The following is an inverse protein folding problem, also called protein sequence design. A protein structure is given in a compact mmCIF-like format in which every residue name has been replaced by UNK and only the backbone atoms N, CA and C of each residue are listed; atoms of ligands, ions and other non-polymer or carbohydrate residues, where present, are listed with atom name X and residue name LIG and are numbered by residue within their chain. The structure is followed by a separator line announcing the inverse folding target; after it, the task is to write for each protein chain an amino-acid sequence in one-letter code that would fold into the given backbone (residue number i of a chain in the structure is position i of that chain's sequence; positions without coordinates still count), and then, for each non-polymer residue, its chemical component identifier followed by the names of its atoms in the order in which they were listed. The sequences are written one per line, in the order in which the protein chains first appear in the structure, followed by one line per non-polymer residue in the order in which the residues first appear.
data_IF_843744656237
#
_entry.id   IF_843744656237
#
_cell.length_a   1.000
_cell.length_b   1.000
_cell.length_c   1.000
_cell.angle_alpha   90.00
_cell.angle_beta   90.00
_cell.angle_gamma   90.00
#
_symmetry.space_group_name_H-M   'P 1'
#
loop_
_entity.id
_entity.type
_entity.pdbx_description
1 polymer ?
#
# COMPACT_ATOMS: atom_id res chain seq x y z
N UNK A 1 23.97 12.42 -25.90
CA UNK A 1 23.70 10.99 -26.79
C UNK A 1 22.33 10.68 -26.25
N UNK A 2 21.47 10.43 -27.03
CA UNK A 2 20.10 9.82 -26.45
C UNK A 2 20.16 8.92 -26.06
N UNK A 3 20.04 7.79 -24.88
CA UNK A 3 19.89 6.64 -24.56
C UNK A 3 18.52 6.13 -25.09
N UNK A 4 18.58 5.14 -26.03
CA UNK A 4 16.81 4.63 -26.33
C UNK A 4 17.42 3.22 -25.57
N UNK A 5 16.06 3.52 -24.21
CA UNK A 5 16.12 2.52 -23.44
C UNK A 5 14.96 2.03 -24.47
N UNK A 6 15.51 0.50 -24.33
CA UNK A 6 15.08 -1.07 -24.68
C UNK A 6 14.22 -1.41 -23.69
N UNK A 7 12.96 -1.52 -23.86
CA UNK A 7 11.98 -1.67 -22.58
C UNK A 7 11.93 -3.46 -23.21
N UNK A 8 13.05 -4.26 -22.80
CA UNK A 8 12.97 -5.58 -23.11
C UNK A 8 11.78 -6.32 -22.07
N UNK A 9 10.28 -6.08 -22.83
CA UNK A 9 9.75 -7.04 -22.01
C UNK A 9 10.22 -8.60 -21.89
N UNK A 10 10.22 -9.02 -20.58
CA UNK A 10 11.27 -10.12 -20.32
C UNK A 10 9.43 -10.91 -19.85
N UNK A 11 8.79 -11.24 -20.66
CA UNK A 11 7.74 -12.83 -20.06
C UNK A 11 8.65 -13.57 -19.51
N UNK A 12 8.57 -13.09 -18.53
CA UNK A 12 8.94 -14.30 -17.02
C UNK A 12 8.13 -15.49 -17.46
N UNK A 13 8.26 -16.66 -17.91
CA UNK A 13 7.23 -17.60 -18.02
C UNK A 13 7.46 -18.00 -16.41
N UNK A 14 6.34 -17.77 -15.87
CA UNK A 14 6.82 -18.24 -14.36
C UNK A 14 6.20 -19.47 -14.94
N UNK A 15 6.91 -20.62 -15.05
CA UNK A 15 7.30 -22.18 -14.69
C UNK A 15 6.20 -22.58 -13.53
N UNK A 16 4.93 -22.25 -13.33
CA UNK A 16 4.42 -22.62 -12.29
C UNK A 16 5.18 -23.67 -10.99
N UNK A 17 5.28 -22.70 -10.17
CA UNK A 17 5.46 -23.75 -9.23
C UNK A 17 4.05 -24.38 -8.29
N UNK A 18 4.25 -25.66 -8.36
CA UNK A 18 2.72 -26.25 -7.83
C UNK A 18 2.62 -25.63 -6.95
N UNK A 19 1.95 -24.69 -6.53
CA UNK A 19 1.26 -24.00 -5.91
C UNK A 19 -0.12 -24.93 -5.01
N UNK A 20 0.77 -25.55 -3.59
CA UNK A 20 -0.05 -26.09 -2.59
C UNK A 20 -1.41 -25.69 -2.18
N UNK A 21 -2.63 -26.16 -3.10
CA UNK A 21 -3.96 -25.84 -2.92
C UNK A 21 -4.26 -26.33 -1.72
N UNK A 22 -5.45 -25.78 -1.02
CA UNK A 22 -5.97 -26.46 0.24
C UNK A 22 -4.78 -26.69 1.29
N UNK A 23 -4.25 -25.90 1.77
CA UNK A 23 -3.25 -25.47 2.02
C UNK A 23 -3.67 -24.31 3.30
N UNK A 24 -3.27 -24.08 4.76
CA UNK A 24 -3.62 -22.95 5.73
C UNK A 24 -4.86 -22.90 5.89
N UNK A 25 -5.57 -21.56 6.93
CA UNK A 25 -6.53 -21.40 7.47
C UNK A 25 -7.74 -20.62 6.10
N UNK A 26 -8.96 -21.19 5.81
CA UNK A 26 -9.56 -20.95 4.61
C UNK A 26 -10.06 -19.36 5.10
N UNK A 27 -10.60 -18.68 4.14
CA UNK A 27 -11.00 -17.21 4.32
C UNK A 27 -12.26 -17.18 5.05
N UNK A 28 -11.75 -16.07 6.40
CA UNK A 28 -13.17 -15.96 7.28
C UNK A 28 -13.43 -14.96 7.22
N UNK A 29 -14.71 -14.44 8.22
CA UNK A 29 -15.56 -12.99 8.23
C UNK A 29 -15.05 -11.37 7.72
N UNK A 30 -13.67 -11.63 8.16
CA UNK A 30 -12.60 -10.37 7.98
C UNK A 30 -11.47 -10.26 6.90
N UNK A 31 -11.20 -11.43 6.39
CA UNK A 31 -10.19 -11.58 5.72
C UNK A 31 -10.75 -12.86 4.47
N UNK A 32 -10.49 -11.99 3.26
CA UNK A 32 -11.34 -12.85 1.83
C UNK A 32 -10.12 -14.12 1.11
N UNK A 33 -9.56 -14.48 1.80
CA UNK A 33 -7.98 -15.01 1.52
C UNK A 33 -7.83 -16.02 2.44
N UNK A 34 -7.41 -17.20 1.76
CA UNK A 34 -6.72 -18.63 2.85
C UNK A 34 -5.69 -17.81 3.19
N UNK A 35 -5.04 -18.35 4.40
CA UNK A 35 -3.48 -18.38 4.66
C UNK A 35 -2.71 -18.80 3.91
N UNK A 36 -1.33 -18.25 3.12
CA UNK A 36 -1.19 -18.48 2.19
C UNK A 36 -1.59 -18.85 0.90
N UNK A 37 -2.54 -18.17 0.49
CA UNK A 37 -3.37 -18.41 -0.74
C UNK A 37 -2.52 -17.64 -1.95
N UNK A 38 -2.38 -18.52 -3.02
CA UNK A 38 -1.47 -18.11 -4.46
C UNK A 38 -2.97 -17.13 -5.16
N UNK A 39 -4.11 -17.62 -4.71
CA UNK A 39 -5.26 -16.26 -5.57
C UNK A 39 -4.96 -14.98 -5.18
N UNK A 40 -4.67 -14.77 -4.01
CA UNK A 40 -4.05 -13.39 -3.90
C UNK A 40 -2.84 -12.86 -4.49
N UNK A 41 -3.43 -11.47 -4.92
CA UNK A 41 -2.30 -11.14 -5.97
C UNK A 41 -0.65 -10.48 -4.99
N UNK A 42 0.01 -11.18 -6.02
CA UNK A 42 1.50 -10.41 -5.15
C UNK A 42 1.73 -9.26 -5.36
N UNK A 43 2.57 -8.83 -4.46
CA UNK A 43 2.80 -7.19 -4.28
C UNK A 43 3.81 -6.97 -5.41
N UNK A 44 3.45 -5.40 -6.08
CA UNK A 44 4.28 -5.35 -7.26
C UNK A 44 5.80 -4.97 -7.05
N UNK A 45 6.62 -5.58 -8.05
CA UNK A 45 7.86 -5.19 -7.81
C UNK A 45 8.34 -3.89 -7.92
N UNK A 46 8.89 -3.45 -6.56
CA UNK A 46 9.46 -1.86 -6.70
C UNK A 46 11.11 -2.39 -6.82
N UNK A 47 12.00 -0.86 -7.38
CA UNK A 47 13.17 -1.23 -7.12
C UNK A 47 13.59 0.05 -6.24
N UNK A 48 13.87 -0.43 -5.41
CA UNK A 48 14.70 1.00 -4.49
C UNK A 48 15.35 1.91 -5.11
N UNK A 49 15.96 2.99 -4.73
CA UNK A 49 16.24 4.14 -5.48
C UNK A 49 17.69 3.47 -4.64
N UNK A 50 19.01 4.25 -5.70
CA UNK A 50 20.31 3.77 -5.24
C UNK A 50 20.88 4.33 -3.86
N UNK A 51 20.47 5.13 -3.64
CA UNK A 51 20.74 5.49 -2.36
C UNK A 51 19.30 5.96 -1.19
N UNK A 52 20.00 6.10 -0.60
CA UNK A 52 19.11 6.25 0.88
C UNK A 52 18.22 7.96 0.89
N UNK A 53 16.93 8.22 0.58
CA UNK A 53 16.45 9.40 -0.10
C UNK A 53 16.04 9.40 -1.80
N UNK A 54 16.99 8.43 -2.22
CA UNK A 54 16.29 8.41 -3.70
C UNK A 54 15.13 8.14 -4.37
N UNK A 55 14.48 8.51 -5.31
CA UNK A 55 13.00 7.39 -5.63
C UNK A 55 12.67 6.24 -5.96
N UNK A 56 12.52 5.64 -5.24
CA UNK A 56 12.11 4.25 -5.72
C UNK A 56 11.47 4.10 -7.14
N UNK A 57 11.22 2.90 -7.91
CA UNK A 57 10.88 3.25 -9.35
C UNK A 57 9.51 3.47 -9.69
N UNK A 58 8.84 3.31 -8.75
CA UNK A 58 7.00 3.36 -8.55
C UNK A 58 6.71 5.06 -8.19
N UNK A 59 7.85 5.78 -7.53
CA UNK A 59 7.55 7.12 -7.20
C UNK A 59 7.12 8.21 -8.55
N UNK A 60 6.57 9.05 -7.99
CA UNK A 60 5.96 10.68 -8.86
C UNK A 60 7.19 11.26 -8.23
N UNK A 61 8.21 11.92 -9.09
CA UNK A 61 8.89 12.87 -8.75
C UNK A 61 8.71 14.03 -8.84
N UNK A 62 8.62 14.64 -8.07
CA UNK A 62 7.84 16.24 -7.42
C UNK A 62 9.29 17.54 -8.34
N UNK A 63 10.12 17.02 -7.91
CA UNK A 63 11.47 17.86 -7.79
C UNK A 63 12.46 17.05 -7.49
N UNK A 64 13.53 17.63 -8.72
CA UNK A 64 15.04 16.62 -8.90
C UNK A 64 16.15 17.67 -9.64
N UNK A 65 15.14 19.19 -9.76
CA UNK A 65 15.82 20.11 -10.80
C UNK A 65 15.14 21.19 -11.72
N UNK A 66 15.13 21.96 -11.97
CA UNK A 66 14.84 22.94 -12.82
C UNK A 66 13.81 22.88 -13.28
N UNK A 67 13.86 21.57 -14.60
CA UNK A 67 12.58 21.24 -15.48
C UNK A 67 11.76 20.95 -14.13
N UNK A 68 11.40 20.36 -13.90
CA UNK A 68 10.32 20.35 -12.10
C UNK A 68 9.82 21.30 -12.36
N UNK A 69 10.21 22.75 -12.74
CA UNK A 69 9.25 23.68 -12.42
C UNK A 69 7.99 23.75 -12.94
N UNK A 70 7.73 23.34 -13.91
CA UNK A 70 6.33 22.77 -14.83
C UNK A 70 5.28 21.62 -13.87
N UNK A 71 5.63 21.14 -12.96
CA UNK A 71 4.82 20.46 -11.59
C UNK A 71 4.77 21.22 -10.91
N UNK A 72 4.87 22.49 -10.76
CA UNK A 72 4.24 23.41 -9.72
C UNK A 72 3.92 24.86 -10.39
N UNK A 73 2.91 25.15 -9.49
CA UNK A 73 2.42 26.43 -9.76
C UNK A 73 2.12 27.53 -8.60
N UNK A 74 1.99 28.49 -8.79
CA UNK A 74 2.09 29.71 -7.99
C UNK A 74 0.75 30.17 -7.40
N UNK A 75 0.26 29.78 -6.20
CA UNK A 75 -0.91 30.13 -5.58
C UNK A 75 -1.51 32.11 -5.49
N UNK A 76 -0.56 32.37 -5.22
CA UNK A 76 -0.42 33.82 -5.59
C UNK A 76 -0.45 34.42 -6.91
N UNK A 77 -1.77 35.03 -7.07
CA UNK A 77 -1.48 35.78 -8.47
C UNK A 77 -0.34 36.38 -9.01
N UNK A 78 -0.14 36.38 -10.21
CA UNK A 78 1.55 37.14 -10.45
C UNK A 78 1.39 38.73 -10.19
N UNK A 79 0.05 39.13 -10.80
CA UNK A 79 -0.52 40.76 -10.58
C UNK A 79 -0.31 41.21 -9.18
N UNK A 80 -0.17 39.86 -8.17
CA UNK A 80 -0.05 40.14 -6.88
C UNK A 80 0.64 39.61 -6.08
N UNK A 81 2.08 39.07 -6.69
CA UNK A 81 2.80 38.37 -6.15
C UNK A 81 4.55 39.66 -6.36
N UNK A 82 4.86 39.16 -4.99
CA UNK A 82 6.30 40.28 -5.16
C UNK A 82 7.75 39.82 -6.57
N UNK A 83 7.85 38.19 -5.90
CA UNK A 83 8.69 37.51 -6.48
C UNK A 83 7.92 36.35 -6.72
N UNK A 84 8.89 36.04 -7.39
CA UNK A 84 9.40 34.11 -7.72
C UNK A 84 9.67 33.22 -6.88
N UNK A 85 9.37 32.36 -6.65
CA UNK A 85 10.02 31.05 -6.43
C UNK A 85 11.44 30.42 -6.86
N UNK A 86 12.81 30.40 -6.66
CA UNK A 86 13.52 30.05 -7.43
C UNK A 86 13.94 28.85 -7.89
N UNK A 87 14.14 28.11 -9.32
CA UNK A 87 14.35 27.16 -9.58
C UNK A 87 15.38 26.85 -9.90
N UNK A 88 16.30 25.66 -9.54
CA UNK A 88 17.59 25.69 -10.03
C UNK A 88 18.11 24.12 -10.40
N UNK A 89 19.09 23.78 -10.72
CA UNK A 89 19.09 22.54 -11.33
C UNK A 89 19.75 21.84 -9.68
N UNK A 90 19.75 22.32 -8.53
CA UNK A 90 19.49 21.37 -6.75
C UNK A 90 18.93 21.62 -6.36
N UNK A 91 18.06 23.04 -6.40
CA UNK A 91 17.11 23.21 -5.40
C UNK A 91 16.05 24.31 -5.99
N UNK A 92 15.07 24.32 -4.92
CA UNK A 92 13.96 25.62 -5.26
C UNK A 92 14.16 26.20 -4.23
N UNK A 93 13.70 26.91 -3.87
CA UNK A 93 13.86 28.23 -2.80
C UNK A 93 12.71 29.44 -2.35
N UNK A 94 12.39 29.51 -1.53
CA UNK A 94 11.29 30.52 -1.13
C UNK A 94 12.47 31.89 -1.25
N UNK A 95 11.25 32.85 -1.49
CA UNK A 95 11.46 34.27 -1.85
C UNK A 95 10.24 34.96 -1.32
N UNK A 96 10.66 35.71 0.06
CA UNK A 96 9.75 36.33 0.38
C UNK A 96 8.84 37.59 -0.55
N UNK A 97 7.75 36.98 0.03
CA UNK A 97 6.61 37.97 -1.31
C UNK A 97 6.36 36.97 -2.48
N UNK A 98 7.10 35.82 -2.23
CA UNK A 98 6.52 34.71 -3.35
C UNK A 98 4.96 34.18 -3.03
N UNK A 99 4.73 33.99 -1.51
CA UNK A 99 3.74 32.79 -1.16
C UNK A 99 3.68 31.45 -1.67
N UNK A 100 2.47 31.30 -1.32
CA UNK A 100 2.45 29.36 -1.30
C UNK A 100 3.33 29.35 -2.93
N UNK A 101 3.52 28.17 -2.97
CA UNK A 101 3.68 27.25 -3.99
C UNK A 101 3.51 25.99 -4.08
N UNK A 102 2.31 25.55 -5.25
CA UNK A 102 1.96 23.76 -4.56
C UNK A 102 1.98 23.34 -5.89
N UNK A 103 2.15 22.01 -6.35
CA UNK A 103 2.09 21.11 -6.85
C UNK A 103 0.75 20.85 -7.82
N UNK A 104 1.16 20.45 -9.26
CA UNK A 104 0.27 20.49 -10.25
C UNK A 104 -0.79 19.20 -10.39
N UNK A 105 -0.02 17.88 -9.34
CA UNK A 105 -0.30 16.83 -9.28
C UNK A 105 -1.14 17.08 -7.98
N UNK A 106 -2.44 15.78 -7.57
CA UNK A 106 -2.72 15.70 -6.46
C UNK A 106 -2.63 14.74 -6.05
N UNK A 107 -2.52 14.53 -4.79
CA UNK A 107 -2.45 12.65 -4.34
C UNK A 107 -2.89 13.01 -2.56
N UNK A 108 -3.40 11.71 -2.38
CA UNK A 108 -4.16 11.45 -1.04
C UNK A 108 -2.76 10.93 -0.18
N UNK A 109 -3.44 9.77 0.70
CA UNK A 109 -2.41 8.76 1.15
C UNK A 109 -0.82 8.11 0.35
N UNK A 110 0.10 9.08 1.26
CA UNK A 110 1.23 8.67 0.30
C UNK A 110 2.64 8.45 1.32
N UNK A 111 3.32 7.84 0.68
CA UNK A 111 4.97 8.26 1.28
C UNK A 111 5.48 9.55 0.44
N UNK A 112 6.08 10.08 1.03
CA UNK A 112 6.63 11.20 0.60
C UNK A 112 8.18 11.63 1.17
N UNK A 113 8.70 12.03 0.60
CA UNK A 113 10.07 12.43 0.96
C UNK A 113 10.56 13.94 0.34
N UNK A 114 11.07 14.61 1.11
CA UNK A 114 11.48 15.81 1.18
C UNK A 114 12.79 16.41 2.01
N UNK A 115 13.24 16.63 0.77
CA UNK A 115 14.76 17.67 1.60
C UNK A 115 14.67 19.08 1.45
N UNK A 116 14.98 19.29 3.09
CA UNK A 116 15.18 20.95 3.08
C UNK A 116 15.95 21.46 3.85
N UNK A 117 16.65 22.93 3.62
CA UNK A 117 18.00 23.38 4.16
C UNK A 117 17.34 24.86 4.45
N UNK A 118 17.26 25.07 5.90
CA UNK A 118 17.38 26.50 6.05
C UNK A 118 18.44 27.60 5.74
N UNK A 119 18.05 28.98 5.36
CA UNK A 119 19.47 29.62 4.95
C UNK A 119 20.51 29.14 6.01
N UNK A 120 21.89 29.64 5.02
CA UNK A 120 23.31 29.16 5.68
C UNK A 120 23.58 30.80 6.91
N UNK A 121 23.21 31.73 6.32
CA UNK A 121 22.94 33.07 7.08
C UNK A 121 22.11 32.54 8.25
N UNK A 122 22.24 33.12 9.66
CA UNK A 122 20.99 32.82 10.73
C UNK A 122 20.90 34.53 10.57
N UNK A 123 19.06 34.54 10.56
CA UNK A 123 18.55 35.50 11.15
C UNK A 123 17.17 35.01 11.80
N UNK A 124 17.07 36.10 12.46
CA UNK A 124 15.78 36.11 13.63
C UNK A 124 15.81 34.92 14.73
N UNK A 125 14.89 34.80 15.36
CA UNK A 125 14.43 34.13 16.29
C UNK A 125 13.32 32.82 16.51
N UNK A 126 13.26 32.14 17.24
CA UNK A 126 12.11 31.34 17.29
C UNK A 126 11.36 31.24 15.85
N UNK A 127 9.93 31.16 15.85
CA UNK A 127 9.41 31.27 14.75
C UNK A 127 9.90 32.46 13.44
N UNK A 128 10.40 33.01 13.11
CA UNK A 128 11.31 34.19 12.32
C UNK A 128 12.46 33.63 11.85
N UNK A 129 12.76 32.47 12.33
CA UNK A 129 14.14 31.82 11.83
C UNK A 129 14.22 30.52 11.02
N UNK A 130 14.13 31.06 9.67
CA UNK A 130 14.56 29.70 8.46
C UNK A 130 12.99 29.01 8.40
N UNK A 131 11.69 29.80 8.66
CA UNK A 131 10.31 29.12 8.60
C UNK A 131 9.71 28.95 7.29
N UNK A 132 9.49 27.51 7.25
CA UNK A 132 8.37 27.39 5.94
C UNK A 132 7.25 26.22 6.35
N UNK A 133 6.85 25.39 5.27
CA UNK A 133 6.39 24.34 5.95
C UNK A 133 5.89 23.41 4.43
N UNK A 134 5.77 22.43 5.50
CA UNK A 134 5.35 21.19 4.35
C UNK A 134 3.90 20.72 4.90
N UNK A 135 3.16 21.63 3.02
CA UNK A 135 1.45 21.41 3.90
C UNK A 135 0.99 20.07 2.86
N UNK A 136 0.19 19.39 3.06
CA UNK A 136 -0.28 17.88 2.23
C UNK A 136 -2.17 18.79 2.33
N UNK A 137 -2.39 17.92 1.65
CA UNK A 137 -4.29 17.74 1.00
C UNK A 137 -4.94 19.69 1.09
N UNK A 138 -4.07 20.14 -0.16
CA UNK A 138 -3.99 21.71 -0.32
C UNK A 138 -4.20 22.35 1.11
N UNK A 139 -3.03 21.89 1.68
CA UNK A 139 -2.74 22.76 3.15
C UNK A 139 -3.70 22.65 4.55
N UNK A 140 -4.23 21.49 4.26
CA UNK A 140 -5.26 20.75 5.43
C UNK A 140 -3.81 20.52 6.89
N UNK A 141 -2.98 19.86 6.19
CA UNK A 141 -2.20 19.04 7.73
C UNK A 141 -0.93 19.75 7.42
N UNK A 142 -0.01 20.28 8.24
CA UNK A 142 1.47 21.08 7.74
C UNK A 142 2.43 20.25 8.89
N UNK A 143 3.69 19.73 8.29
CA UNK A 143 4.56 19.46 8.74
C UNK A 143 5.47 20.39 8.76
N UNK A 144 5.96 21.17 9.90
CA UNK A 144 6.33 22.33 10.50
C UNK A 144 8.30 22.15 10.02
N UNK A 145 8.08 23.26 8.95
CA UNK A 145 9.96 23.65 8.49
C UNK A 145 10.30 24.60 9.25
N UNK A 146 10.85 24.24 10.63
CA UNK A 146 12.07 25.65 10.44
C UNK A 146 13.17 25.48 11.47
N UNK A 147 14.09 26.31 11.75
CA UNK A 147 15.35 26.33 12.14
C UNK A 147 15.35 26.63 13.51
N UNK A 148 15.50 25.39 14.19
CA UNK A 148 14.82 25.32 15.46
C UNK A 148 16.54 24.62 16.07
N UNK A 149 17.59 24.96 15.09
CA UNK A 149 19.17 24.19 15.76
C UNK A 149 19.73 25.05 16.65
N UNK A 150 19.55 24.85 17.77
CA UNK A 150 19.66 25.79 19.34
C UNK A 150 18.82 27.14 18.87
N UNK A 151 18.07 26.82 18.37
CA UNK A 151 16.72 28.03 18.92
C UNK A 151 15.23 28.20 19.30
N UNK A 152 15.25 28.19 20.44
CA UNK A 152 14.36 27.43 21.08
C UNK A 152 12.61 28.02 20.20
N UNK A 153 11.80 27.81 20.58
CA UNK A 153 10.11 28.35 20.39
C UNK A 153 9.30 27.35 21.29
N UNK A 154 7.63 27.66 20.67
CA UNK A 154 6.80 26.63 21.33
C UNK A 154 6.84 25.62 20.65
N UNK A 155 6.67 24.34 21.36
CA UNK A 155 7.40 22.92 21.10
C UNK A 155 6.55 22.44 19.94
N UNK A 156 4.95 22.86 19.73
CA UNK A 156 4.51 22.16 18.37
C UNK A 156 4.35 23.26 17.39
N UNK A 157 4.84 24.17 17.01
CA UNK A 157 5.40 25.13 16.19
C UNK A 157 7.21 24.52 15.62
N UNK A 158 7.78 23.56 15.84
CA UNK A 158 8.96 23.19 16.16
C UNK A 158 9.14 21.79 14.67
N UNK A 159 10.28 22.27 14.18
CA UNK A 159 10.62 21.53 12.95
C UNK A 159 9.81 20.05 12.89
N UNK A 160 9.02 19.41 12.39
CA UNK A 160 8.32 17.90 12.77
C UNK A 160 7.50 17.93 13.38
N UNK A 161 6.95 19.01 13.93
CA UNK A 161 6.12 19.38 14.45
C UNK A 161 4.66 18.79 13.50
N UNK A 162 3.31 18.49 14.03
CA UNK A 162 2.30 18.20 13.06
C UNK A 162 1.92 19.78 13.93
N UNK A 163 2.04 20.81 13.45
CA UNK A 163 1.82 22.10 13.50
C UNK A 163 0.38 22.53 14.47
N UNK A 164 0.57 23.26 15.47
CA UNK A 164 0.04 23.29 16.14
C UNK A 164 -0.85 22.43 17.27
N UNK A 165 -0.64 21.12 16.71
CA UNK A 165 -1.42 19.99 17.20
C UNK A 165 -0.29 19.07 18.27
N UNK A 166 0.97 18.67 17.64
CA UNK A 166 1.49 17.40 18.16
C UNK A 166 3.31 17.95 17.72
N UNK A 167 3.94 18.57 19.31
CA UNK A 167 5.17 18.80 19.08
C UNK A 167 6.02 17.13 18.58
N UNK A 168 7.20 17.44 17.88
CA UNK A 168 7.88 16.61 17.40
C UNK A 168 8.94 15.38 18.77
N UNK A 169 8.73 14.60 18.65
CA UNK A 169 9.34 13.88 19.74
C UNK A 169 11.41 13.87 20.68
N UNK A 170 11.68 14.26 19.27
CA UNK A 170 12.98 14.71 19.15
C UNK A 170 13.30 16.16 18.18
N UNK A 171 13.82 16.61 18.66
CA UNK A 171 15.14 17.75 17.37
C UNK A 171 16.42 17.50 16.73
N UNK A 172 15.85 16.77 15.82
CA UNK A 172 16.66 15.97 15.28
C UNK A 172 17.61 16.81 13.80
N UNK A 173 17.57 18.02 14.36
CA UNK A 173 18.07 19.04 13.22
C UNK A 173 19.34 19.16 12.64
N UNK A 174 20.29 18.85 11.46
CA UNK A 174 21.25 19.28 11.54
C UNK A 174 21.82 20.90 11.49
N UNK A 175 23.01 21.91 11.34
CA UNK A 175 22.96 23.23 11.76
C UNK A 175 22.49 23.51 9.94
N UNK A 176 22.17 25.17 10.29
CA UNK A 176 21.77 25.77 9.04
C UNK A 176 22.55 25.48 7.82
N UNK A 177 22.01 25.50 6.71
CA UNK A 177 23.20 25.51 5.32
C UNK A 177 22.77 24.42 5.17
N UNK A 178 22.46 23.23 6.26
CA UNK A 178 23.00 22.07 5.96
C UNK A 178 21.90 21.31 5.67
N UNK A 179 21.39 19.90 5.01
CA UNK A 179 20.30 19.25 4.23
C UNK A 179 19.60 18.43 5.26
N UNK A 180 18.33 18.74 5.41
CA UNK A 180 17.61 18.24 6.14
C UNK A 180 16.50 16.85 5.41
N UNK A 181 16.35 15.99 6.19
CA UNK A 181 15.76 14.75 5.12
C UNK A 181 14.40 14.57 6.08
N UNK A 182 13.07 14.97 5.52
CA UNK A 182 11.81 14.58 6.14
C UNK A 182 11.33 13.40 4.93
N UNK A 183 11.21 12.27 5.80
CA UNK A 183 10.64 11.00 5.56
C UNK A 183 9.11 11.01 6.34
N UNK A 184 7.65 10.92 5.07
CA UNK A 184 6.54 11.30 6.06
C UNK A 184 5.69 10.30 5.05
N UNK A 185 5.07 9.52 5.98
CA UNK A 185 3.89 8.74 5.63
C UNK A 185 2.60 9.88 6.21
N UNK A 186 1.97 9.33 5.24
CA UNK A 186 0.42 10.34 5.50
C UNK A 186 -0.97 8.85 5.60
N UNK A 187 -1.81 9.45 5.74
CA UNK A 187 -2.72 8.80 5.99
C UNK A 187 -3.59 9.83 5.82
N UNK A 188 -5.07 10.12 5.22
CA UNK A 188 -5.60 11.46 5.27
C UNK A 188 -6.71 11.29 6.16
N UNK A 189 -7.87 12.03 7.29
CA UNK A 189 -8.46 11.44 7.73
C UNK A 189 -10.27 11.14 6.99
N UNK A 190 -10.80 10.29 7.41
CA UNK A 190 -11.97 9.86 5.91
C UNK A 190 -13.10 9.97 7.04
N UNK A 191 -13.60 10.92 6.60
CA UNK A 191 -15.05 11.74 7.20
C UNK A 191 -16.33 11.33 5.96
N UNK A 192 -17.27 10.75 6.62
CA UNK A 192 -18.75 10.51 6.12
C UNK A 192 -20.00 11.11 6.58
N UNK A 193 -20.51 11.98 5.94
CA UNK A 193 -21.63 12.59 6.63
C UNK A 193 -21.34 13.20 8.09
N UNK A 194 -20.07 13.94 7.99
CA UNK A 194 -19.65 14.54 9.62
C UNK A 194 -19.59 13.31 10.32
N UNK A 195 -19.56 12.29 10.24
CA UNK A 195 -18.92 11.07 11.09
C UNK A 195 -17.34 11.32 10.67
N UNK A 196 -16.33 10.81 11.92
CA UNK A 196 -15.31 10.78 11.68
C UNK A 196 -14.72 9.07 11.48
N UNK A 197 -14.67 8.27 10.73
CA UNK A 197 -14.40 7.00 10.33
C UNK A 197 -12.57 6.37 10.35
N UNK A 198 -12.34 7.24 10.15
CA UNK A 198 -10.56 6.99 10.71
C UNK A 198 -10.31 8.74 10.65
N UNK A 199 -9.12 8.64 11.74
CA UNK A 199 -8.64 10.13 11.91
C UNK A 199 -7.68 10.60 11.41
N UNK A 200 -7.11 9.66 10.66
CA UNK A 200 -5.56 9.59 9.59
C UNK A 200 -4.50 9.49 10.80
N UNK A 201 -3.62 9.73 9.89
CA UNK A 201 -2.28 9.40 10.76
C UNK A 201 -0.72 9.94 9.78
N UNK A 202 -0.19 10.65 10.67
CA UNK A 202 1.19 11.47 10.76
C UNK A 202 2.45 10.47 10.98
N UNK A 203 3.14 9.71 9.84
CA UNK A 203 4.73 9.35 10.74
C UNK A 203 5.85 10.72 9.99
N UNK A 204 5.91 10.78 10.62
CA UNK A 204 7.30 12.14 10.39
C UNK A 204 9.00 11.66 10.68
N UNK A 205 9.77 10.89 10.15
CA UNK A 205 11.04 10.76 10.19
C UNK A 205 12.23 12.19 9.87
N UNK A 206 13.08 12.83 10.56
CA UNK A 206 13.91 13.65 10.59
C UNK A 206 15.38 13.18 10.29
N UNK A 207 16.02 12.80 8.96
CA UNK A 207 17.46 12.54 9.43
C UNK A 207 17.45 11.17 9.43
N UNK A 208 16.19 10.65 9.41
CA UNK A 208 15.97 8.86 10.01
C UNK A 208 15.47 8.74 11.42
N UNK A 209 15.55 9.87 12.21
CA UNK A 209 15.08 9.79 13.33
C UNK A 209 13.54 9.85 13.68
N UNK A 210 12.54 9.30 14.16
CA UNK A 210 11.39 9.12 14.18
C UNK A 210 10.90 10.31 15.12
N UNK A 211 10.22 10.99 14.59
CA UNK A 211 10.07 12.19 15.79
C UNK A 211 8.12 12.60 15.62
N UNK A 212 7.59 11.82 14.93
CA UNK A 212 5.98 11.44 15.12
C UNK A 212 5.83 9.99 14.63
N UNK A 213 4.64 9.14 15.47
CA UNK A 213 5.42 8.25 14.92
C UNK A 213 3.44 7.54 14.98
N UNK A 214 3.08 7.30 14.11
CA UNK A 214 1.63 7.30 13.47
C UNK A 214 0.83 8.29 13.95
N UNK A 215 1.31 9.75 14.68
CA UNK A 215 0.48 10.46 15.55
C UNK A 215 -0.64 10.45 14.59
N UNK A 216 -2.04 10.53 15.55
CA UNK A 216 -3.55 10.81 15.19
C UNK A 216 -3.59 12.42 14.31
N UNK A 217 -4.50 12.60 13.49
CA UNK A 217 -4.56 13.64 12.70
C UNK A 217 -5.73 14.41 14.26
N UNK A 218 -6.30 15.82 14.13
CA UNK A 218 -7.08 16.69 15.12
C UNK A 218 -7.70 17.57 13.87
N UNK A 219 -7.82 17.33 12.91
CA UNK A 219 -8.64 18.40 11.74
C UNK A 219 -7.38 19.45 11.42
N UNK A 220 -5.96 19.67 12.12
CA UNK A 220 -5.10 20.10 11.75
C UNK A 220 -5.28 21.63 12.49
N UNK A 221 -3.76 22.79 12.43
CA UNK A 221 -3.69 23.55 13.27
C UNK A 221 -3.42 24.66 12.16
N UNK A 222 -3.82 25.92 12.63
CA UNK A 222 -3.56 27.05 12.32
C UNK A 222 -2.76 27.99 13.45
N UNK A 223 -2.42 29.31 12.89
CA UNK A 223 -1.41 29.94 14.10
C UNK A 223 -2.95 30.19 15.31
N UNK A 224 -2.37 29.74 16.77
CA UNK A 224 -3.28 29.91 17.49
C UNK A 224 -4.84 29.57 17.75
N UNK A 225 -4.68 28.17 16.52
CA UNK A 225 -6.27 27.95 16.43
C UNK A 225 -5.97 26.34 15.50
N UNK A 226 -6.67 25.49 16.05
CA UNK A 226 -6.80 24.19 15.77
C UNK A 226 -8.52 23.91 15.35
N UNK A 227 -8.54 23.47 14.40
CA UNK A 227 -9.63 22.96 13.32
C UNK A 227 -10.15 21.75 13.50
N UNK A 228 -11.83 21.44 13.74
CA UNK A 228 -12.59 20.11 14.02
C UNK A 228 -12.14 19.32 12.94
N UNK A 229 -11.89 18.15 12.89
CA UNK A 229 -11.90 16.90 12.37
C UNK A 229 -12.87 16.07 11.64
N UNK A 230 -14.11 16.74 11.54
CA UNK A 230 -15.29 16.25 10.84
C UNK A 230 -15.68 17.08 10.04
N UNK A 231 -14.82 18.13 9.16
CA UNK A 231 -15.02 18.39 8.27
C UNK A 231 -14.70 17.32 6.97
N UNK A 232 -15.26 17.27 6.09
CA UNK A 232 -14.65 16.61 4.66
C UNK A 232 -13.25 16.82 4.27
N UNK A 233 -12.49 15.54 4.35
CA UNK A 233 -10.85 16.17 3.85
C UNK A 233 -11.09 15.38 1.84
N UNK A 234 -10.29 16.26 1.47
CA UNK A 234 -10.65 15.66 0.12
C UNK A 234 -9.70 14.39 -0.40
N UNK A 235 -10.00 13.69 -1.22
CA UNK A 235 -9.48 12.35 -1.75
C UNK A 235 -7.97 12.48 -1.75
N UNK A 236 -7.63 13.24 -2.57
CA UNK A 236 -6.62 14.23 -3.26
C UNK A 236 -6.61 15.65 -2.92
N UNK A 237 -5.32 16.05 -2.88
CA UNK A 237 -4.84 17.51 -3.13
C UNK A 237 -3.31 17.79 -3.07
N UNK A 238 -3.19 18.61 -3.57
CA UNK A 238 -1.74 19.47 -3.41
C UNK A 238 -0.94 19.16 -2.36
N UNK A 239 -0.11 19.54 -2.49
CA UNK A 239 1.70 19.93 -1.85
C UNK A 239 2.01 20.79 -1.82
N UNK A 240 1.64 21.76 -0.60
CA UNK A 240 1.97 23.09 -0.65
C UNK A 240 3.67 22.89 0.04
N UNK A 241 4.47 24.30 -0.40
CA UNK A 241 5.35 24.46 0.58
C UNK A 241 5.20 26.31 0.65
N UNK A 242 5.58 26.52 1.59
CA UNK A 242 5.24 28.19 2.16
C UNK A 242 6.22 28.99 2.16
N UNK A 243 6.34 30.08 1.57
CA UNK A 243 6.70 31.44 1.60
C UNK A 243 6.46 32.33 3.34
N UNK A 244 7.21 32.45 3.95
CA UNK A 244 7.25 32.95 5.44
C UNK A 244 7.69 33.72 5.32
N UNK A 245 8.47 34.58 4.20
CA UNK A 245 9.57 35.09 4.41
C UNK A 245 11.22 34.70 4.26
N UNK A 246 11.74 33.81 4.59
CA UNK A 246 12.69 33.27 4.75
C UNK A 246 13.09 32.58 3.75
N UNK A 247 14.45 32.63 3.29
CA UNK A 247 14.78 31.95 2.21
C UNK A 247 15.35 30.51 2.53
N UNK A 248 13.98 29.60 2.58
CA UNK A 248 14.30 28.09 2.67
C UNK A 248 14.58 27.39 1.63
N UNK A 249 15.43 26.31 1.23
CA UNK A 249 15.69 25.70 0.01
C UNK A 249 14.97 24.14 0.16
N UNK A 250 14.67 23.77 -0.81
CA UNK A 250 14.21 22.45 -0.75
C UNK A 250 14.66 21.49 -2.38
N UNK A 251 14.66 20.33 -1.95
CA UNK A 251 15.21 19.48 -3.17
C UNK A 251 14.87 18.21 -2.62
N UNK A 252 15.01 17.04 -4.06
CA UNK A 252 14.77 15.90 -3.67
C UNK A 252 13.20 15.30 -3.45
N UNK A 253 12.62 16.15 -3.80
CA UNK A 253 11.03 15.66 -3.35
C UNK A 253 10.21 14.40 -4.17
N UNK A 254 9.68 13.57 -4.00
CA UNK A 254 8.95 12.68 -4.84
C UNK A 254 8.06 11.81 -3.48
N UNK A 255 6.90 11.42 -3.81
CA UNK A 255 5.91 10.61 -3.63
C UNK A 255 5.21 9.14 -4.03
N UNK A 256 5.04 8.07 -3.44
CA UNK A 256 4.44 7.18 -3.96
C UNK A 256 3.50 6.47 -2.96
N UNK A 257 2.45 6.80 -3.99
CA UNK A 257 0.86 6.54 -2.98
C UNK A 257 0.52 5.24 -2.43
N UNK A 258 0.19 5.26 -1.22
CA UNK A 258 0.18 4.02 -0.38
C UNK A 258 -1.20 2.77 -1.03
N UNK A 259 -1.25 1.91 -0.59
CA UNK A 259 -2.17 0.97 -0.97
C UNK A 259 -3.60 1.23 -0.19
N UNK A 260 -4.67 1.90 -0.79
CA UNK A 260 -6.32 1.84 -0.10
C UNK A 260 -6.25 1.65 0.88
N UNK A 261 -7.23 1.94 1.58
CA UNK A 261 -7.64 1.37 2.86
C UNK A 261 -8.77 0.42 2.70
N UNK A 262 -9.23 -0.01 3.21
CA UNK A 262 -10.51 -0.95 2.95
C UNK A 262 -12.06 -0.22 3.35
N UNK A 263 -11.90 1.46 4.04
CA UNK A 263 -12.88 2.36 3.49
C UNK A 263 -12.98 2.80 2.01
N UNK A 264 -11.45 2.59 1.75
CA UNK A 264 -11.65 3.44 0.47
C UNK A 264 -11.76 2.38 -0.73
N UNK A 265 -11.79 0.92 -0.52
CA UNK A 265 -12.45 -0.01 -1.54
C UNK A 265 -10.86 -0.66 -1.47
N UNK A 266 -10.17 -0.95 -0.51
CA UNK A 266 -8.76 -1.17 -0.85
C UNK A 266 -9.07 -2.91 0.21
N UNK A 267 -8.96 -3.86 -0.67
CA UNK A 267 -9.17 -4.88 -0.50
C UNK A 267 -8.15 -5.64 0.77
N UNK A 268 -6.86 -5.04 1.35
CA UNK A 268 -5.77 -5.41 2.09
C UNK A 268 -6.14 -4.98 3.96
N UNK A 269 -5.79 -6.18 4.16
CA UNK A 269 -6.21 -5.97 5.81
C UNK A 269 -7.43 -6.90 6.63
N UNK A 270 -7.95 -6.28 7.53
CA UNK A 270 -9.25 -6.44 7.80
C UNK A 270 -10.40 -5.80 7.25
N UNK A 271 -11.05 -6.58 6.57
CA UNK A 271 -12.15 -5.73 5.96
C UNK A 271 -13.63 -5.77 6.97
N UNK A 272 -14.51 -5.07 5.86
CA UNK A 272 -16.03 -5.08 6.92
C UNK A 272 -16.35 -6.89 6.51
N UNK A 273 -17.11 -7.37 6.79
CA UNK A 273 -18.10 -8.43 6.93
C UNK A 273 -18.98 -8.62 5.14
N UNK A 274 -19.69 -7.30 4.65
CA UNK A 274 -19.86 -6.91 3.26
C UNK A 274 -18.63 -7.51 2.69
N UNK A 275 -17.83 -6.51 2.56
CA UNK A 275 -16.86 -6.34 1.72
C UNK A 275 -15.76 -7.00 1.74
N UNK A 276 -15.63 -8.11 2.63
CA UNK A 276 -14.82 -9.74 2.82
C UNK A 276 -15.76 -10.68 1.50
N UNK A 277 -17.19 -10.93 2.18
CA UNK A 277 -18.06 -11.36 1.28
C UNK A 277 -17.98 -10.84 -0.17
N UNK A 278 -18.60 -10.11 -0.85
CA UNK A 278 -18.09 -9.33 -1.95
C UNK A 278 -16.60 -10.29 -3.33
N UNK A 279 -15.59 -9.47 -1.75
CA UNK A 279 -14.17 -10.21 -2.60
C UNK A 279 -14.25 -11.18 -2.45
N UNK A 280 -14.53 -12.30 -1.87
CA UNK A 280 -14.97 -13.71 -1.20
C UNK A 280 -15.38 -14.00 -2.67
N UNK A 281 -16.50 -13.42 -3.22
CA UNK A 281 -17.41 -13.75 -4.96
C UNK A 281 -16.93 -13.70 -5.84
N UNK A 282 -16.12 -12.28 -5.96
CA UNK A 282 -14.91 -12.40 -6.70
C UNK A 282 -14.01 -13.42 -6.97
N UNK A 283 -13.17 -13.94 -5.91
CA UNK A 283 -12.33 -14.59 -5.93
C UNK A 283 -12.97 -16.11 -6.74
N UNK A 284 -14.00 -16.70 -5.95
CA UNK A 284 -14.56 -18.03 -6.51
C UNK A 284 -15.05 -17.61 -7.64
N UNK A 285 -15.39 -16.49 -8.47
CA UNK A 285 -15.94 -16.48 -9.28
C UNK A 285 -15.06 -16.71 -10.14
N UNK A 286 -13.82 -15.64 -10.27
CA UNK A 286 -12.40 -15.72 -11.10
C UNK A 286 -11.40 -17.62 -11.01
N UNK A 287 -12.01 -18.29 -10.10
CA UNK A 287 -11.46 -19.55 -9.85
C UNK A 287 -12.10 -20.40 -10.60
N UNK A 288 -13.28 -20.65 -10.71
CA UNK A 288 -14.60 -20.91 -11.77
C UNK A 288 -14.20 -20.52 -12.86
N UNK A 289 -13.86 -19.15 -13.29
CA UNK A 289 -13.10 -19.26 -14.75
C UNK A 289 -12.08 -19.75 -15.39
N UNK A 290 -11.09 -19.57 -14.33
CA UNK A 290 -10.01 -20.66 -14.15
C UNK A 290 -9.73 -22.16 -14.62
N UNK A 291 -10.70 -22.69 -13.82
CA UNK A 291 -10.89 -23.88 -14.15
C UNK A 291 -11.57 -24.58 -15.36
N UNK A 292 -12.11 -23.36 -16.26
CA UNK A 292 -12.80 -23.79 -17.85
C UNK A 292 -11.43 -24.27 -18.49
N UNK A 293 -10.61 -23.92 -18.84
CA UNK A 293 -9.49 -24.38 -18.96
C UNK A 293 -8.33 -25.26 -18.99
N UNK A 294 -9.43 -25.86 -17.53
CA UNK A 294 -8.32 -27.18 -17.20
C UNK A 294 -9.59 -28.59 -17.75
N UNK A 295 -8.87 -29.54 -17.33
CA UNK A 295 -9.39 -30.27 -17.69
C UNK A 295 -9.32 -32.08 -16.12
N UNK A 296 -9.70 -32.94 -16.37
CA UNK A 296 -9.96 -34.23 -15.53
C UNK A 296 -9.60 -33.76 -13.59
N UNK A 297 -8.97 -34.31 -13.24
CA UNK A 297 -8.26 -33.85 -11.89
C UNK A 297 -8.04 -32.48 -11.87
N UNK A 298 -7.38 -31.66 -12.19
CA UNK A 298 -6.74 -30.72 -12.15
C UNK A 298 -7.99 -29.41 -12.26
N UNK A 299 -8.76 -29.61 -13.12
CA UNK A 299 -10.49 -29.58 -13.08
C UNK A 299 -11.44 -29.24 -11.78
N UNK A 300 -11.24 -30.26 -11.10
CA UNK A 300 -11.78 -30.75 -10.33
C UNK A 300 -11.60 -30.08 -9.14
N UNK A 301 -9.97 -30.30 -8.80
CA UNK A 301 -9.96 -29.64 -7.44
C UNK A 301 -9.35 -27.82 -7.76
N UNK A 302 -9.31 -27.80 -8.88
CA UNK A 302 -9.64 -25.72 -8.94
C UNK A 302 -11.30 -25.42 -8.73
N UNK A 303 -12.00 -26.28 -8.78
CA UNK A 303 -13.10 -26.23 -8.99
C UNK A 303 -13.85 -26.38 -7.26
N UNK A 304 -13.28 -27.29 -6.99
CA UNK A 304 -13.15 -27.65 -5.27
C UNK A 304 -12.44 -26.49 -4.29
N UNK A 305 -11.60 -25.93 -5.03
CA UNK A 305 -11.19 -24.68 -4.40
C UNK A 305 -11.95 -23.44 -4.38
N UNK A 306 -13.00 -23.33 -5.38
CA UNK A 306 -13.92 -21.97 -5.70
C UNK A 306 -14.81 -22.53 -4.51
N UNK A 307 -15.02 -23.26 -4.03
CA UNK A 307 -16.11 -23.76 -3.13
C UNK A 307 -15.97 -23.50 -1.72
N UNK A 308 -14.46 -23.42 -1.48
CA UNK A 308 -13.59 -22.78 -0.14
C UNK A 308 -14.03 -20.89 -0.25
N UNK A 309 -14.21 -20.46 -0.63
CA UNK A 309 -14.74 -19.13 -1.06
C UNK A 309 -15.97 -18.79 -1.42
N UNK A 310 -16.73 -19.72 -1.48
CA UNK A 310 -18.33 -19.18 -2.00
C UNK A 310 -18.89 -20.80 -2.52
N UNK A 311 -19.85 -21.30 -1.80
CA UNK A 311 -20.57 -22.37 -1.81
C UNK A 311 -21.11 -22.29 -3.25
N UNK A 312 -20.99 -23.43 -4.79
CA UNK A 312 -21.63 -23.26 -5.66
C UNK A 312 -21.96 -25.15 -5.94
N UNK A 313 -23.09 -25.13 -5.86
CA UNK A 313 -23.66 -26.38 -6.41
C UNK A 313 -23.26 -27.21 -7.72
N UNK A 314 -23.87 -26.60 -8.34
CA UNK A 314 -22.84 -26.93 -9.82
C UNK A 314 -21.46 -26.85 -9.79
N UNK A 315 -20.41 -26.37 -9.67
CA UNK A 315 -19.04 -26.58 -9.46
C UNK A 315 -18.54 -27.79 -8.59
N UNK A 316 -19.39 -27.84 -7.47
CA UNK A 316 -19.24 -29.15 -6.61
C UNK A 316 -19.63 -30.59 -7.42
N UNK A 317 -20.60 -30.41 -8.13
CA UNK A 317 -21.44 -31.79 -8.24
C UNK A 317 -20.15 -31.89 -10.35
N UNK A 318 -19.88 -31.06 -10.54
CA UNK A 318 -19.15 -30.86 -11.86
C UNK A 318 -17.47 -31.69 -11.17
N UNK A 319 -16.96 -31.23 -10.08
CA UNK A 319 -16.09 -31.70 -9.56
C UNK A 319 -16.20 -33.28 -9.06
N UNK A 320 -17.23 -33.70 -8.11
CA UNK A 320 -17.49 -34.68 -8.33
C UNK A 320 -17.73 -35.63 -9.02
N UNK A 321 -17.73 -35.57 -10.44
CA UNK A 321 -18.29 -35.96 -11.54
C UNK A 321 -16.82 -36.64 -11.91
N UNK A 322 -15.86 -35.56 -12.16
CA UNK A 322 -14.55 -35.48 -12.72
C UNK A 322 -13.93 -36.50 -11.87
N UNK A 323 -14.02 -36.35 -10.51
CA UNK A 323 -13.36 -37.31 -9.79
C UNK A 323 -13.92 -38.58 -9.97
N UNK A 324 -15.10 -38.88 -9.65
CA UNK A 324 -15.77 -39.78 -9.79
C UNK A 324 -15.61 -40.85 -10.92
N UNK A 325 -14.61 -40.27 -12.65
CA UNK A 325 -14.47 -40.63 -13.90
C UNK A 325 -13.46 -41.17 -13.72
N UNK A 326 -12.30 -40.02 -12.59
CA UNK A 326 -11.15 -40.86 -12.48
C UNK A 326 -10.61 -41.86 -11.68
N UNK A 327 -11.82 -42.32 -10.47
CA UNK A 327 -11.83 -43.24 -10.01
C UNK A 327 -12.08 -44.77 -10.07
N UNK A 328 -12.94 -44.74 -11.29
CA UNK A 328 -13.25 -45.63 -12.27
C UNK A 328 -11.87 -46.06 -13.42
N UNK A 329 -10.97 -45.31 -14.08
CA UNK A 329 -10.34 -45.23 -14.57
C UNK A 329 -9.25 -46.23 -13.81
N UNK A 330 -9.36 -45.60 -12.60
CA UNK A 330 -7.92 -46.46 -11.75
C UNK A 330 -8.41 -47.82 -11.90
N UNK A 331 -9.63 -47.59 -11.58
CA UNK A 331 -10.68 -49.52 -11.01
C UNK A 331 -10.02 -50.11 -11.85
N UNK A 332 -9.65 -49.82 -12.86
CA UNK A 332 -9.30 -50.42 -14.32
C UNK A 332 -8.29 -50.69 -14.68
N UNK A 333 -6.70 -49.80 -14.44
CA UNK A 333 -6.14 -49.63 -14.77
C UNK A 333 -4.89 -51.20 -14.03
N UNK A 334 -4.38 -51.16 -14.82
CA UNK A 334 -3.15 -52.27 -14.33
C UNK A 334 -2.08 -51.73 -12.89
N UNK A 335 -1.51 -53.01 -12.36
CA UNK A 335 -0.99 -52.79 -11.36
C UNK A 335 0.76 -51.74 -11.96
N UNK A 336 0.98 -52.36 -12.74
CA UNK A 336 2.12 -51.34 -13.05
C UNK A 336 1.69 -49.79 -13.44
N UNK A 337 1.02 -49.50 -14.37
CA UNK A 337 -0.04 -48.12 -14.60
C UNK A 337 -0.55 -47.36 -12.95
N UNK A 338 -0.99 -48.22 -11.73
CA UNK A 338 -1.21 -47.49 -10.63
C UNK A 338 -0.07 -46.40 -10.19
N UNK A 339 0.81 -46.35 -10.52
CA UNK A 339 2.10 -45.71 -9.63
C UNK A 339 1.50 -44.07 -10.47
N UNK A 340 1.26 -44.18 -11.87
CA UNK A 340 1.36 -43.03 -12.52
C UNK A 340 -0.05 -42.05 -11.67
N UNK A 341 -0.98 -42.55 -10.75
CA UNK A 341 -1.78 -42.13 -10.32
C UNK A 341 -1.78 -41.88 -9.37
N UNK A 342 -0.50 -42.03 -8.41
CA UNK A 342 0.14 -41.46 -6.78
C UNK A 342 -0.10 -39.89 -6.61
N UNK A 343 0.28 -39.24 -7.89
CA UNK A 343 0.41 -37.75 -7.11
C UNK A 343 -0.93 -36.97 -7.46
N UNK A 344 -2.09 -37.10 -8.46
CA UNK A 344 -2.96 -36.81 -8.06
C UNK A 344 -3.97 -37.23 -7.14
N UNK A 345 -4.07 -38.77 -6.71
CA UNK A 345 -4.68 -39.44 -5.71
C UNK A 345 -4.57 -38.56 -4.58
N UNK A 346 -3.02 -38.50 -3.96
CA UNK A 346 -2.61 -37.60 -2.80
C UNK A 346 -3.26 -36.45 -2.68
N UNK A 347 -3.27 -35.50 -3.75
CA UNK A 347 -3.37 -34.43 -3.98
C UNK A 347 -4.83 -34.37 -3.60
N UNK A 348 -5.85 -34.99 -4.29
CA UNK A 348 -7.01 -35.12 -3.88
C UNK A 348 -7.35 -35.61 -2.58
N UNK A 349 -6.85 -36.76 -1.80
CA UNK A 349 -6.59 -37.16 -0.46
C UNK A 349 -6.77 -35.70 0.20
N UNK A 350 -5.37 -34.92 0.21
CA UNK A 350 -5.33 -33.69 0.98
C UNK A 350 -6.74 -33.01 0.55
N UNK A 351 -6.70 -32.45 -0.07
CA UNK A 351 -7.85 -31.72 -0.96
C UNK A 351 -9.27 -32.14 -0.14
N UNK A 352 -9.36 -33.57 0.13
CA UNK A 352 -10.62 -33.45 0.99
C UNK A 352 -10.51 -33.90 2.37
N UNK A 353 -9.00 -33.80 2.85
CA UNK A 353 -8.66 -34.19 4.34
C UNK A 353 -9.23 -32.86 4.78
N UNK A 354 -8.47 -31.52 4.29
CA UNK A 354 -9.16 -30.17 4.18
C UNK A 354 -10.07 -29.49 4.12
N UNK A 355 -11.06 -30.01 3.06
CA UNK A 355 -12.20 -29.86 2.94
C UNK A 355 -13.03 -30.04 4.27
N UNK A 356 -12.54 -31.52 4.49
CA UNK A 356 -13.77 -32.10 5.80
C UNK A 356 -13.34 -31.13 7.12
N UNK A 357 -12.42 -31.15 7.61
CA UNK A 357 -11.48 -30.40 8.64
C UNK A 357 -12.01 -29.16 8.45
N UNK A 358 -12.47 -27.95 7.78
CA UNK A 358 -12.82 -26.82 7.84
C UNK A 358 -14.56 -26.75 7.34
N UNK A 359 -14.88 -28.12 7.28
CA UNK A 359 -16.47 -28.90 7.27
C UNK A 359 -17.03 -27.92 5.92
N UNK A 360 -16.47 -28.11 4.88
CA UNK A 360 -16.77 -27.44 3.56
C UNK A 360 -17.73 -29.23 2.74
N UNK A 361 -17.80 -30.26 3.26
CA UNK A 361 -18.27 -31.19 3.08
C UNK A 361 -18.40 -32.40 4.52
N UNK A 362 -19.44 -32.83 4.59
CA UNK A 362 -19.44 -33.79 5.40
C UNK A 362 -18.61 -34.86 5.35
N UNK A 363 -18.02 -35.21 6.94
CA UNK A 363 -17.67 -36.64 7.48
C UNK A 363 -17.38 -37.73 7.03
N UNK A 364 -18.64 -38.01 6.33
CA UNK A 364 -19.19 -39.40 5.56
C UNK A 364 -19.17 -39.61 4.23
N UNK A 365 -18.20 -38.00 3.50
CA UNK A 365 -18.21 -37.94 2.12
C UNK A 365 -18.24 -39.48 1.55
N UNK A 366 -18.28 -39.76 0.33
CA UNK A 366 -18.32 -40.96 -0.07
C UNK A 366 -16.80 -40.96 -1.27
N UNK A 367 -16.17 -39.74 -1.71
CA UNK A 367 -15.32 -39.67 -2.81
C UNK A 367 -14.16 -39.77 -1.54
N UNK A 368 -14.33 -39.06 -0.52
CA UNK A 368 -12.90 -38.73 0.44
C UNK A 368 -12.71 -40.49 0.79
N UNK A 369 -13.80 -41.39 1.16
CA UNK A 369 -13.82 -41.98 1.63
C UNK A 369 -12.92 -43.25 0.76
N UNK A 370 -13.37 -43.62 -0.62
CA UNK A 370 -13.23 -44.28 -1.59
C UNK A 370 -11.74 -43.59 -1.60
N UNK A 371 -11.00 -42.68 -2.43
CA UNK A 371 -9.55 -41.79 -2.15
C UNK A 371 -8.86 -41.84 -0.95
N UNK A 372 -9.33 -42.19 -0.08
CA UNK A 372 -8.49 -42.32 1.42
C UNK A 372 -7.98 -43.57 1.71
N UNK A 373 -9.12 -44.51 1.24
CA UNK A 373 -9.36 -45.93 1.07
C UNK A 373 -7.78 -46.58 0.08
N UNK A 374 -7.92 -45.88 -1.11
CA UNK A 374 -7.30 -46.38 -2.09
C UNK A 374 -5.45 -46.16 -1.83
N UNK A 375 -5.56 -44.83 -1.32
CA UNK A 375 -4.05 -44.02 -0.86
C UNK A 375 -3.39 -45.00 0.44
N UNK A 376 -4.59 -45.72 0.87
CA UNK A 376 -3.88 -46.30 2.20
C UNK A 376 -3.84 -48.03 1.40
N UNK A 377 -4.49 -48.29 0.81
CA UNK A 377 -4.43 -49.73 0.17
C UNK A 377 -3.03 -49.69 -0.89
N UNK A 378 -2.28 -49.01 -1.59
CA UNK A 378 -1.24 -48.58 -2.72
C UNK A 378 0.33 -48.35 -1.51
N UNK A 379 -0.50 -48.61 -0.44
CA UNK A 379 1.18 -47.73 0.19
C UNK A 379 1.20 -46.31 0.22
N UNK A 380 0.80 -45.54 -0.49
CA UNK A 380 1.05 -44.46 -0.67
C UNK A 380 0.84 -43.31 0.61
N UNK A 381 0.34 -43.30 1.39
CA UNK A 381 -0.12 -42.96 2.91
C UNK A 381 0.53 -43.77 3.72
N UNK A 382 0.98 -43.11 5.37
CA UNK A 382 1.55 -44.24 5.94
C UNK A 382 -0.10 -44.48 7.32
N UNK A 383 -0.13 -45.45 7.68
CA UNK A 383 -1.50 -46.36 8.43
C UNK A 383 -1.89 -45.05 9.12
#
# INVERSE_FOLDING_TARGET
MKKILILLTLLAGFSALDAARFYGEPPDEHHPWAVHDMNRPQPPLVVPGDEYGDPPSDAIVLFEGKQSQENWKHLRPDDKRKNDWIFTDDYMQAVRGSGYIATKEEFGDCQLHVEWAAPEEVQGSGQGRGNSGVFLLNGMVEVQVLDNYRNPTYPDGSAGSVYGVMPPAANALRAPGEWQSYDIIFRRPIVRDGEVLDSGRLTVLVNGVVVQDSTPLEGGGGHKTRQDLDRVFPEKGSLRLQDHGNPVRFRNIWYRPLRPRPLDGGTDGRLSVEATMNKRTEIAASIRKDAQSMEGVDKALRLLESIVYLENKEARADANQLIQAYLEEFAVASADDAESYRGKMLELDRAFHYLKKYQFIDGDNKLLKKVDKICKEQGWKKR
#
